data_IF_518778452916
#
_entry.id   IF_518778452916
#
_cell.length_a   1.000
_cell.length_b   1.000
_cell.length_c   1.000
_cell.angle_alpha   90.00
_cell.angle_beta   90.00
_cell.angle_gamma   90.00
#
_symmetry.space_group_name_H-M   'P 1'
#
loop_
_entity.id
_entity.type
_entity.pdbx_description
1 polymer ?
#
# COMPACT_ATOMS: atom_id res chain seq x y z
N UNK A 1 1.33 -9.11 17.75
CA UNK A 1 1.74 -10.55 18.13
C UNK A 1 1.02 -11.43 17.44
N UNK A 2 1.27 -12.53 17.30
CA UNK A 2 0.72 -13.76 16.99
C UNK A 2 -0.43 -13.85 17.03
N UNK A 3 -1.06 -13.49 18.46
CA UNK A 3 -2.29 -13.77 19.50
C UNK A 3 -3.25 -12.61 19.21
N UNK A 4 -3.12 -11.60 18.42
CA UNK A 4 -3.63 -10.15 18.42
C UNK A 4 -4.76 -10.87 17.59
N UNK A 5 -5.61 -10.23 18.20
CA UNK A 5 -7.51 -10.44 18.22
C UNK A 5 -7.70 -8.90 16.88
N UNK A 6 -9.06 -9.48 16.81
CA UNK A 6 -9.99 -7.94 16.03
C UNK A 6 -10.29 -6.76 16.77
N UNK A 7 -10.45 -7.31 18.30
CA UNK A 7 -10.87 -6.36 19.39
C UNK A 7 -9.77 -5.39 20.00
N UNK A 8 -8.71 -5.90 19.69
CA UNK A 8 -6.91 -5.58 20.10
C UNK A 8 -6.73 -4.46 19.19
N UNK A 9 -7.17 -4.28 18.18
CA UNK A 9 -7.34 -3.49 16.57
C UNK A 9 -8.10 -2.31 16.82
N UNK A 10 -8.97 -2.73 17.00
CA UNK A 10 -10.67 -2.19 16.70
C UNK A 10 -11.75 -1.25 18.03
N UNK A 11 -11.26 -2.45 19.32
CA UNK A 11 -11.26 -1.69 20.18
C UNK A 11 -12.61 -2.23 20.04
N UNK A 12 -13.23 -2.24 21.78
CA UNK A 12 -14.17 -2.98 21.96
C UNK A 12 -14.92 -2.32 23.20
N UNK A 13 -16.19 -2.08 23.44
CA UNK A 13 -17.11 -1.86 24.41
C UNK A 13 -17.29 -2.74 25.97
N UNK A 14 -16.89 -1.66 26.89
CA UNK A 14 -16.73 -2.36 28.10
C UNK A 14 -18.05 -1.39 29.14
N UNK A 15 -18.18 -2.07 29.87
CA UNK A 15 -19.65 -1.49 30.54
C UNK A 15 -19.30 -0.54 31.81
N UNK A 16 -18.95 0.17 31.37
CA UNK A 16 -18.38 1.14 32.72
C UNK A 16 -19.87 1.19 34.02
N UNK A 17 -18.89 0.31 34.86
CA UNK A 17 -19.93 0.13 36.39
C UNK A 17 -20.49 1.32 36.87
N UNK A 18 -19.76 2.54 36.70
CA UNK A 18 -20.05 3.78 37.51
C UNK A 18 -21.79 4.23 36.68
N UNK A 19 -21.59 4.25 35.52
CA UNK A 19 -22.67 4.72 34.59
C UNK A 19 -24.16 3.70 34.24
N UNK A 20 -23.32 2.58 33.95
CA UNK A 20 -24.35 1.46 33.79
C UNK A 20 -24.03 1.22 32.24
N UNK A 21 -23.51 2.11 31.59
CA UNK A 21 -23.74 1.96 29.93
C UNK A 21 -22.76 1.35 29.51
N UNK A 22 -22.60 0.78 28.35
CA UNK A 22 -21.27 0.24 27.04
C UNK A 22 -20.52 1.40 27.23
N UNK A 23 -19.53 1.69 26.91
CA UNK A 23 -18.99 2.78 26.69
C UNK A 23 -17.66 1.76 25.93
N UNK A 24 -17.40 2.52 24.30
CA UNK A 24 -16.66 2.39 23.14
C UNK A 24 -14.82 2.56 24.13
N UNK A 25 -13.97 1.64 24.19
CA UNK A 25 -12.49 2.06 24.51
C UNK A 25 -11.99 1.61 22.61
N UNK A 26 -12.02 2.64 22.40
CA UNK A 26 -11.14 2.81 21.43
C UNK A 26 -9.83 1.90 21.04
N UNK A 27 -9.67 1.29 20.30
CA UNK A 27 -8.23 0.65 19.23
C UNK A 27 -7.44 1.84 18.65
N UNK A 28 -6.31 1.09 18.44
CA UNK A 28 -4.83 1.40 17.95
C UNK A 28 -5.48 2.00 16.35
N UNK A 29 -6.37 1.31 15.78
CA UNK A 29 -7.13 1.79 14.80
C UNK A 29 -7.33 3.55 14.34
N UNK A 30 -7.76 3.56 15.50
CA UNK A 30 -8.21 5.14 15.70
C UNK A 30 -7.36 6.33 15.65
N UNK A 31 -6.03 5.92 14.39
CA UNK A 31 -5.29 7.37 14.61
C UNK A 31 -4.81 7.82 13.14
N UNK A 32 -4.37 8.65 13.21
CA UNK A 32 -4.08 9.01 11.24
C UNK A 32 -3.06 7.46 10.49
N UNK A 33 -1.84 7.21 11.35
CA UNK A 33 -0.67 6.61 10.72
C UNK A 33 -0.80 4.97 11.77
N UNK A 34 -0.87 3.98 10.97
CA UNK A 34 -0.79 2.62 11.93
C UNK A 34 0.32 1.88 10.94
N UNK A 35 1.11 1.96 12.03
CA UNK A 35 1.78 0.73 12.00
C UNK A 35 1.37 -0.65 12.28
N UNK A 36 1.35 -1.47 11.21
CA UNK A 36 1.36 -2.73 11.40
C UNK A 36 2.21 -3.71 11.02
N UNK A 37 2.90 -3.54 11.76
CA UNK A 37 4.61 -4.57 11.64
C UNK A 37 4.30 -6.15 11.98
N UNK A 38 5.04 -6.80 10.97
CA UNK A 38 4.77 -8.43 10.86
C UNK A 38 3.45 -8.98 10.51
N UNK A 39 2.54 -8.03 9.97
CA UNK A 39 0.95 -8.27 9.71
C UNK A 39 0.73 -9.74 9.50
N UNK A 40 1.62 -10.67 8.35
CA UNK A 40 1.69 -11.81 8.31
C UNK A 40 1.72 -12.96 9.76
N UNK A 41 1.78 -12.56 10.34
CA UNK A 41 1.95 -13.03 12.24
C UNK A 41 0.38 -13.03 12.65
N UNK A 42 0.00 -12.29 12.50
CA UNK A 42 -1.83 -11.72 12.94
C UNK A 42 -2.42 -12.81 12.38
N UNK A 43 -3.56 -13.26 13.22
CA UNK A 43 -4.52 -13.84 12.29
C UNK A 43 -5.48 -13.99 11.35
N UNK A 44 -5.96 -14.72 10.46
CA UNK A 44 -6.31 -14.38 9.50
C UNK A 44 -7.73 -13.17 9.47
N UNK A 45 -8.19 -13.52 10.71
CA UNK A 45 -9.71 -12.70 11.33
C UNK A 45 -8.89 -10.79 11.54
N UNK A 46 -7.87 -11.22 12.23
CA UNK A 46 -7.27 -10.02 12.31
C UNK A 46 -6.85 -9.04 11.56
N UNK A 47 -6.29 -9.29 10.18
CA UNK A 47 -5.48 -9.23 9.05
C UNK A 47 -6.98 -8.56 8.14
N UNK A 48 -8.46 -9.37 8.28
CA UNK A 48 -9.48 -9.01 7.73
C UNK A 48 -9.88 -7.56 8.17
N UNK A 49 -9.89 -7.41 9.35
CA UNK A 49 -10.47 -6.43 9.83
C UNK A 49 -9.38 -5.08 10.09
N UNK A 50 -8.21 -5.27 10.06
CA UNK A 50 -7.36 -4.04 9.19
C UNK A 50 -7.57 -3.80 8.12
N UNK A 51 -7.48 -4.44 7.11
CA UNK A 51 -8.02 -4.45 5.32
C UNK A 51 -9.75 -3.91 5.16
N UNK A 52 -10.32 -3.91 6.30
CA UNK A 52 -11.74 -3.56 6.36
C UNK A 52 -11.95 -2.15 6.94
N UNK A 53 -10.82 -1.78 7.32
CA UNK A 53 -10.29 -0.41 8.31
C UNK A 53 -9.82 0.53 7.08
N UNK A 54 -9.27 -0.23 6.67
CA UNK A 54 -7.90 0.76 5.33
C UNK A 54 -8.95 0.86 4.13
N UNK A 55 -9.87 0.23 3.93
CA UNK A 55 -10.57 0.09 2.61
C UNK A 55 -11.87 1.04 3.13
N UNK A 56 -12.40 0.75 3.91
CA UNK A 56 -13.85 1.98 4.10
C UNK A 56 -13.60 2.98 5.13
N UNK A 57 -12.39 2.83 5.61
CA UNK A 57 -11.75 4.48 6.27
C UNK A 57 -12.69 4.78 7.60
N UNK A 58 -13.32 3.47 8.22
CA UNK A 58 -14.17 3.23 9.31
C UNK A 58 -14.18 1.69 10.11
N UNK A 59 -14.71 1.79 11.11
CA UNK A 59 -14.66 0.35 11.48
C UNK A 59 -16.34 -0.26 12.31
N UNK A 60 -16.70 -1.48 11.91
CA UNK A 60 -18.07 -2.12 12.50
C UNK A 60 -17.83 -1.98 13.76
N UNK A 61 -18.30 -2.08 15.02
CA UNK A 61 -18.40 -2.72 16.13
C UNK A 61 -19.97 -2.55 16.50
N UNK A 62 -20.43 -3.40 16.94
CA UNK A 62 -21.83 -3.98 17.63
C UNK A 62 -22.69 -3.51 16.63
N UNK A 63 -22.60 -3.49 15.52
CA UNK A 63 -23.20 -3.13 14.63
C UNK A 63 -23.33 -1.66 14.22
N UNK A 64 -22.47 -0.73 14.72
CA UNK A 64 -22.39 0.66 14.18
C UNK A 64 -21.00 1.10 13.73
N UNK A 65 -21.08 2.14 12.71
CA UNK A 65 -20.17 2.05 11.58
C UNK A 65 -19.60 3.31 12.25
N UNK A 66 -18.34 3.50 12.88
CA UNK A 66 -17.29 4.69 13.24
C UNK A 66 -15.98 5.28 12.23
N UNK A 67 -16.76 5.87 11.91
CA UNK A 67 -15.24 6.53 11.27
C UNK A 67 -13.64 6.61 11.66
N UNK A 68 -12.94 6.45 11.08
CA UNK A 68 -11.63 6.88 11.35
C UNK A 68 -11.47 7.92 10.90
N UNK A 69 -10.19 8.59 11.93
CA UNK A 69 -10.00 10.06 11.80
C UNK A 69 -8.80 10.27 10.37
N UNK A 70 -9.39 10.92 9.70
CA UNK A 70 -8.48 11.70 8.89
C UNK A 70 -7.46 12.89 8.22
N UNK A 71 -6.41 12.21 7.33
CA UNK A 71 -6.23 11.57 6.77
C UNK A 71 -5.93 9.59 7.17
N UNK A 72 -6.25 8.78 6.87
CA UNK A 72 -5.65 7.56 7.39
C UNK A 72 -5.23 6.81 6.67
N UNK A 73 -4.07 6.15 6.79
CA UNK A 73 -2.80 5.24 6.21
C UNK A 73 -2.53 4.59 7.30
N UNK A 74 -2.14 3.18 6.29
CA UNK A 74 -1.87 1.98 7.27
C UNK A 74 -0.27 1.39 6.08
N UNK A 75 0.57 1.37 7.44
CA UNK A 75 2.18 0.94 7.18
C UNK A 75 1.94 -0.53 7.33
N UNK A 76 2.48 -1.59 6.12
CA UNK A 76 2.41 -3.01 7.10
C UNK A 76 3.58 -3.26 6.57
N UNK A 77 4.14 -4.32 7.37
CA UNK A 77 5.21 -4.98 7.18
C UNK A 77 5.20 -6.45 6.84
N UNK A 78 5.82 -7.19 6.13
CA UNK A 78 5.89 -8.35 6.34
C UNK A 78 7.77 -8.94 6.38
N UNK A 79 7.83 -10.31 7.19
CA UNK A 79 9.08 -10.43 6.92
C UNK A 79 9.37 -12.18 5.88
N UNK A 80 9.85 -12.25 5.08
CA UNK A 80 9.61 -13.17 4.02
C UNK A 80 10.27 -14.29 4.53
N UNK A 81 11.31 -14.34 5.68
CA UNK A 81 12.26 -15.39 5.88
C UNK A 81 11.83 -16.01 7.27
N UNK A 82 10.86 -15.31 7.87
CA UNK A 82 9.86 -16.94 8.83
C UNK A 82 8.90 -17.58 8.11
N UNK A 83 9.27 -18.66 8.13
CA UNK A 83 8.40 -19.54 7.50
C UNK A 83 7.52 -20.39 8.88
N UNK A 84 7.52 -20.45 10.13
CA UNK A 84 6.65 -21.20 11.17
C UNK A 84 5.84 -19.64 11.55
N UNK A 85 4.32 -20.40 11.51
CA UNK A 85 3.85 -19.22 12.45
C UNK A 85 2.93 -18.24 11.43
N UNK A 86 3.68 -18.19 10.06
CA UNK A 86 3.00 -17.21 8.92
C UNK A 86 1.49 -17.45 8.51
N UNK A 87 0.71 -16.76 9.02
CA UNK A 87 -0.86 -16.51 8.13
C UNK A 87 -0.28 -15.54 6.64
N UNK A 88 -0.11 -16.30 5.75
CA UNK A 88 0.43 -15.73 4.66
C UNK A 88 -1.66 -14.93 3.91
N UNK A 89 -0.85 -13.25 3.48
CA UNK A 89 -2.11 -12.63 2.99
C UNK A 89 -2.68 -13.55 1.40
N UNK A 90 -3.57 -13.22 1.41
CA UNK A 90 -4.18 -13.82 -0.01
C UNK A 90 -3.83 -12.79 -1.14
N UNK A 91 -3.57 -13.02 -2.20
CA UNK A 91 -3.83 -11.99 -3.26
C UNK A 91 -4.65 -11.03 -3.60
N UNK A 92 -5.99 -11.89 -3.16
CA UNK A 92 -7.00 -11.07 -3.47
C UNK A 92 -7.14 -9.78 -1.88
N UNK A 93 -6.29 -9.84 -0.96
CA UNK A 93 -5.78 -8.99 0.39
C UNK A 93 -4.47 -8.13 -0.25
N UNK A 94 -3.84 -8.66 -0.93
CA UNK A 94 -2.64 -8.32 -1.32
C UNK A 94 -3.02 -6.64 -2.36
N UNK A 95 -3.53 -7.08 -3.46
CA UNK A 95 -4.38 -6.21 -3.78
C UNK A 95 -5.12 -5.17 -3.69
N UNK A 96 -5.22 -4.93 -2.00
CA UNK A 96 -5.81 -3.76 -1.48
C UNK A 96 -4.88 -2.60 -0.62
N UNK A 97 -3.33 -2.97 -0.69
CA UNK A 97 -2.78 -2.08 -0.89
C UNK A 97 -2.34 -1.32 -1.88
N UNK A 98 -2.06 -0.10 -1.48
CA UNK A 98 -1.86 0.77 -2.88
C UNK A 98 -0.39 0.51 -3.19
N UNK A 99 0.49 0.16 -2.47
CA UNK A 99 1.92 0.06 -3.38
C UNK A 99 2.68 -0.91 -2.10
N UNK A 100 3.66 -1.61 -2.98
CA UNK A 100 4.77 -2.23 -1.92
C UNK A 100 5.90 -2.28 -2.29
N UNK A 101 6.83 -1.88 -1.03
CA UNK A 101 8.29 -1.66 -1.17
C UNK A 101 8.78 -2.55 -0.53
N UNK A 102 9.85 -3.13 -1.35
CA UNK A 102 11.24 -3.97 -1.12
C UNK A 102 12.38 -3.30 -0.81
N UNK A 103 12.39 -4.07 0.88
CA UNK A 103 13.52 -3.10 1.28
C UNK A 103 15.10 -4.09 0.99
N UNK A 104 15.95 -3.91 0.47
CA UNK A 104 16.96 -4.53 0.67
C UNK A 104 18.16 -3.87 1.30
N UNK A 105 19.05 -4.63 1.96
CA UNK A 105 20.46 -4.26 3.11
C UNK A 105 20.94 -2.99 2.54
N UNK A 106 21.42 -1.76 2.85
CA UNK A 106 21.90 -0.86 2.61
C UNK A 106 23.26 -1.37 1.58
N UNK A 107 23.95 -0.69 0.86
CA UNK A 107 25.08 -0.85 0.81
C UNK A 107 26.12 -0.21 1.82
N UNK A 108 27.12 -0.81 1.31
CA UNK A 108 28.45 -1.15 2.44
C UNK A 108 28.89 0.94 3.14
N UNK A 109 28.42 1.72 2.05
CA UNK A 109 28.94 3.34 3.09
C UNK A 109 27.52 3.79 3.50
N UNK A 110 26.55 3.30 3.23
CA UNK A 110 25.03 3.50 4.04
C UNK A 110 25.42 3.29 5.30
N UNK A 111 25.74 1.17 5.42
CA UNK A 111 25.99 0.99 6.41
C UNK A 111 27.06 1.76 7.51
N UNK A 112 27.87 1.78 6.85
CA UNK A 112 29.10 2.91 7.91
C UNK A 112 28.02 4.15 8.38
N UNK A 113 27.51 5.04 7.73
CA UNK A 113 26.83 6.31 7.59
C UNK A 113 26.10 5.55 8.76
N UNK A 114 25.28 4.66 8.93
CA UNK A 114 23.97 4.46 9.82
C UNK A 114 24.98 4.33 11.19
N UNK A 115 26.02 3.29 11.05
CA UNK A 115 26.74 3.20 12.93
C UNK A 115 27.23 4.74 13.27
N UNK A 116 27.70 5.14 12.36
CA UNK A 116 27.98 6.68 12.40
C UNK A 116 27.07 7.70 13.33
N UNK A 117 25.76 7.61 12.68
CA UNK A 117 24.17 8.42 13.15
C UNK A 117 23.83 7.64 14.03
N UNK A 118 23.79 6.15 14.43
CA UNK A 118 23.29 5.72 15.53
C UNK A 118 24.37 6.15 16.97
N UNK A 119 26.01 5.92 16.56
CA UNK A 119 26.64 6.67 17.88
C UNK A 119 26.26 8.25 18.36
N UNK A 120 25.45 8.80 17.34
CA UNK A 120 25.36 10.52 17.63
C UNK A 120 23.64 10.08 18.96
N UNK A 121 23.57 11.19 19.13
CA UNK A 121 22.59 11.11 20.22
C UNK A 121 21.71 11.72 18.82
N UNK A 122 20.31 11.15 19.08
CA UNK A 122 19.26 11.43 17.94
C UNK A 122 18.41 12.64 18.17
N UNK A 123 18.13 13.18 17.29
CA UNK A 123 17.59 14.71 17.59
C UNK A 123 16.20 13.90 16.79
N UNK A 124 14.64 14.65 18.02
CA UNK A 124 13.85 14.57 17.88
C UNK A 124 13.38 15.17 16.43
N UNK A 125 12.69 14.70 15.30
CA UNK A 125 11.91 15.53 14.09
C UNK A 125 11.19 16.34 14.39
N UNK A 126 11.28 17.47 13.71
CA UNK A 126 10.33 19.09 13.91
C UNK A 126 9.22 17.82 12.74
N UNK A 127 7.87 19.24 13.77
CA UNK A 127 7.01 19.17 13.02
C UNK A 127 6.80 20.26 11.44
N UNK A 128 6.68 19.05 10.67
CA UNK A 128 6.96 19.85 9.26
C UNK A 128 5.25 20.09 8.08
N UNK A 129 4.29 19.20 8.54
CA UNK A 129 3.10 19.03 7.89
C UNK A 129 2.26 19.15 9.22
N UNK A 130 0.85 19.19 9.06
CA UNK A 130 -0.58 18.86 10.09
C UNK A 130 -0.81 18.21 8.70
N UNK A 131 -2.23 17.11 9.58
CA UNK A 131 -3.37 16.46 9.01
C UNK A 131 -4.18 17.18 8.01
N UNK A 132 -4.15 18.57 8.26
CA UNK A 132 -5.28 19.51 7.62
C UNK A 132 -4.18 20.01 6.13
N UNK A 133 -3.01 19.93 6.21
CA UNK A 133 -2.50 20.11 5.20
C UNK A 133 -1.96 18.56 4.11
N UNK A 134 -1.95 17.77 4.85
CA UNK A 134 -1.61 16.71 3.74
C UNK A 134 -3.00 16.32 3.20
N UNK A 135 -4.29 16.77 3.85
CA UNK A 135 -5.77 16.00 3.18
C UNK A 135 -6.17 17.56 2.33
N UNK A 136 -5.50 18.82 2.17
CA UNK A 136 -5.40 19.50 1.06
C UNK A 136 -4.62 19.14 -0.29
N UNK A 137 -3.38 18.40 -0.29
CA UNK A 137 -2.44 17.83 -0.84
C UNK A 137 -3.37 16.60 -1.61
N UNK A 138 -4.04 15.78 -0.64
CA UNK A 138 -4.74 14.55 -0.98
C UNK A 138 -6.06 15.09 -2.06
N UNK A 139 -6.64 16.14 -1.70
CA UNK A 139 -7.86 16.79 -2.52
C UNK A 139 -7.47 17.16 -3.88
N UNK A 140 -5.93 17.85 -4.42
CA UNK A 140 -5.49 18.17 -5.25
C UNK A 140 -5.18 16.98 -6.31
N UNK A 141 -5.01 15.94 -6.03
CA UNK A 141 -4.30 14.71 -6.74
C UNK A 141 -5.12 14.22 -7.69
N UNK A 142 -6.75 14.15 -7.36
CA UNK A 142 -7.73 14.08 -8.23
C UNK A 142 -7.86 15.00 -9.47
N UNK A 143 -7.10 16.34 -9.08
CA UNK A 143 -7.10 17.50 -10.39
C UNK A 143 -5.54 17.25 -10.86
N UNK A 144 -4.78 16.29 -10.69
CA UNK A 144 -3.70 16.46 -11.77
C UNK A 144 -3.94 15.73 -13.56
N UNK A 145 -4.09 16.47 -13.77
CA UNK A 145 -4.36 16.37 -15.05
C UNK A 145 -3.83 15.55 -15.92
N UNK A 146 -4.71 14.87 -17.02
CA UNK A 146 -3.68 13.99 -17.88
C UNK A 146 -4.44 13.98 -19.14
N UNK A 147 -3.50 13.41 -20.86
CA UNK A 147 -4.11 13.32 -21.55
C UNK A 147 -4.89 12.14 -21.79
N UNK A 148 -5.97 11.63 -23.06
CA UNK A 148 -6.40 10.65 -22.82
C UNK A 148 -5.65 9.37 -23.12
N UNK A 149 -4.70 9.13 -23.95
CA UNK A 149 -3.26 8.70 -24.21
C UNK A 149 -2.49 8.30 -23.25
N UNK A 150 -3.12 8.80 -22.14
CA UNK A 150 -2.10 8.43 -20.82
C UNK A 150 -3.30 7.55 -19.91
N UNK A 151 -4.29 8.06 -20.28
CA UNK A 151 -5.25 6.44 -19.22
C UNK A 151 -5.28 5.34 -20.19
N UNK A 152 -5.41 5.52 -22.00
CA UNK A 152 -5.10 4.37 -22.32
C UNK A 152 -3.73 3.22 -22.75
N UNK A 153 -3.07 4.53 -22.46
CA UNK A 153 -1.88 3.55 -21.81
C UNK A 153 -1.81 2.34 -20.22
N UNK A 154 -2.07 3.08 -19.79
CA UNK A 154 -2.21 2.32 -17.83
C UNK A 154 -3.21 1.28 -17.99
N UNK A 155 -4.42 1.71 -18.94
CA UNK A 155 -5.35 0.07 -19.20
C UNK A 155 -4.12 -0.22 -20.36
N UNK A 156 -3.79 0.09 -21.23
CA UNK A 156 -3.11 -1.51 -22.43
C UNK A 156 -2.21 -2.21 -21.27
N UNK A 157 -1.04 -1.46 -20.16
CA UNK A 157 -0.21 -2.10 -19.17
C UNK A 157 -1.30 -3.32 -18.56
N UNK A 158 -2.53 -2.63 -18.09
CA UNK A 158 -2.95 -4.10 -17.20
C UNK A 158 -3.75 -4.63 -18.38
N UNK A 159 -3.77 -4.96 -19.38
CA UNK A 159 -4.21 -5.49 -20.42
C UNK A 159 -3.52 -5.86 -21.29
N UNK A 160 -1.99 -6.11 -21.22
CA UNK A 160 -1.14 -6.59 -21.66
C UNK A 160 -0.44 -7.69 -20.44
N UNK A 161 -0.56 -7.29 -19.05
CA UNK A 161 0.06 -8.27 -17.83
C UNK A 161 -1.23 -9.27 -17.83
N UNK A 162 -2.38 -9.16 -18.24
CA UNK A 162 -3.44 -10.02 -18.35
C UNK A 162 -2.83 -11.25 -19.38
N UNK A 163 -2.45 -11.16 -20.63
CA UNK A 163 -2.05 -11.77 -21.60
C UNK A 163 -1.12 -12.14 -21.57
N UNK A 164 0.09 -11.63 -20.68
CA UNK A 164 1.48 -12.07 -20.61
C UNK A 164 1.37 -13.93 -19.98
N UNK A 165 2.54 -14.53 -21.35
CA UNK A 165 2.50 -15.92 -21.61
C UNK A 165 3.06 -16.41 -19.38
N UNK A 166 3.62 -15.27 -18.81
CA UNK A 166 4.47 -15.80 -17.94
C UNK A 166 3.67 -15.75 -16.39
N UNK A 167 2.52 -14.95 -16.78
CA UNK A 167 1.49 -14.84 -15.77
C UNK A 167 0.36 -15.94 -15.55
N UNK A 168 0.29 -16.19 -14.72
CA UNK A 168 -1.17 -16.63 -14.15
C UNK A 168 -1.95 -15.94 -13.57
N UNK A 169 -2.19 -14.54 -13.17
CA UNK A 169 -2.99 -13.54 -13.15
C UNK A 169 -1.95 -12.25 -13.27
N UNK A 170 -2.89 -11.78 -14.29
CA UNK A 170 -2.10 -9.84 -14.35
C UNK A 170 -3.17 -9.02 -13.28
N UNK A 171 -2.61 -7.63 -14.05
CA UNK A 171 -3.05 -6.78 -12.91
C UNK A 171 -4.72 -6.52 -12.87
N UNK A 172 -5.51 -6.47 -11.84
CA UNK A 172 -6.95 -6.35 -11.40
C UNK A 172 -7.58 -4.60 -12.18
N UNK A 173 -8.59 -4.32 -12.46
CA UNK A 173 -8.90 -3.04 -12.52
C UNK A 173 -8.64 -1.68 -11.23
N UNK A 174 -8.36 -2.83 -10.08
CA UNK A 174 -7.82 -2.42 -9.37
C UNK A 174 -6.46 -1.37 -9.33
N UNK A 175 -5.49 -2.37 -10.12
CA UNK A 175 -4.36 -2.24 -10.25
C UNK A 175 -4.01 -0.72 -10.88
N UNK A 176 -5.04 -0.78 -12.19
CA UNK A 176 -5.17 0.30 -13.18
C UNK A 176 -5.65 1.75 -12.41
N UNK A 177 -6.28 1.26 -11.72
CA UNK A 177 -6.97 2.99 -10.84
C UNK A 177 -5.68 3.12 -9.75
N UNK A 178 -4.83 2.44 -9.32
CA UNK A 178 -3.82 2.52 -7.80
C UNK A 178 -2.56 2.96 -9.15
N UNK A 179 -2.31 2.64 -10.27
CA UNK A 179 -1.44 3.23 -11.06
C UNK A 179 -1.61 4.75 -11.63
N UNK A 180 -3.03 4.89 -11.49
CA UNK A 180 -3.12 6.28 -12.10
C UNK A 180 -3.55 7.42 -10.84
N UNK A 181 -3.77 6.95 -9.56
CA UNK A 181 -3.64 7.97 -8.33
C UNK A 181 -2.18 8.22 -8.18
N UNK A 182 -0.94 6.60 -8.12
CA UNK A 182 0.07 7.35 -7.49
C UNK A 182 0.83 7.59 -8.72
N UNK A 183 0.74 7.53 -10.22
CA UNK A 183 0.76 9.01 -11.25
C UNK A 183 0.59 10.51 -11.11
N UNK A 184 -0.58 10.27 -10.34
CA UNK A 184 -1.03 11.63 -10.22
C UNK A 184 -0.38 12.04 -8.92
N UNK A 185 -0.25 11.32 -8.19
CA UNK A 185 0.60 11.96 -6.91
C UNK A 185 1.97 11.97 -7.07
N UNK A 186 2.70 11.71 -7.42
CA UNK A 186 4.19 11.23 -8.35
C UNK A 186 4.36 12.72 -8.92
N UNK A 187 3.54 13.24 -9.67
CA UNK A 187 3.26 14.50 -10.73
C UNK A 187 3.53 16.17 -9.42
N UNK A 188 2.53 16.01 -9.18
CA UNK A 188 2.01 16.55 -8.02
C UNK A 188 3.44 16.56 -7.07
N UNK A 189 3.88 15.74 -6.72
CA UNK A 189 5.22 15.93 -5.65
C UNK A 189 6.48 16.89 -6.16
N UNK A 190 6.41 15.92 -7.65
CA UNK A 190 7.40 16.92 -8.44
C UNK A 190 6.84 18.36 -8.63
N UNK A 191 5.67 18.40 -8.46
CA UNK A 191 5.60 20.30 -8.01
C UNK A 191 4.44 20.31 -9.73
N UNK A 192 3.73 19.43 -10.06
CA UNK A 192 3.61 19.73 -11.74
C UNK A 192 1.44 19.34 -11.49
N UNK A 193 1.22 19.98 -12.49
CA UNK A 193 -0.10 20.06 -12.69
C UNK A 193 -0.86 18.93 -13.46
N UNK A 194 0.11 18.46 -13.63
CA UNK A 194 -0.35 17.20 -14.90
C UNK A 194 1.17 16.25 -14.36
N UNK A 195 0.38 14.88 -15.26
CA UNK A 195 0.95 13.83 -15.08
C UNK A 195 0.91 12.91 -16.60
N UNK A 196 2.35 12.60 -16.78
CA UNK A 196 3.29 12.24 -17.90
C UNK A 196 3.15 10.55 -17.68
N UNK A 197 3.74 9.48 -19.25
CA UNK A 197 4.33 8.25 -19.41
C UNK A 197 5.41 8.13 -17.87
N UNK A 198 6.08 9.25 -18.15
CA UNK A 198 7.38 8.57 -17.22
C UNK A 198 6.81 8.64 -15.66
N UNK A 199 5.70 9.28 -15.33
CA UNK A 199 5.17 9.63 -14.00
C UNK A 199 4.76 7.59 -13.27
N UNK A 200 4.15 7.20 -14.92
CA UNK A 200 3.33 6.02 -14.74
C UNK A 200 4.12 4.88 -14.50
N UNK A 201 5.54 4.89 -15.24
CA UNK A 201 6.76 3.90 -14.90
C UNK A 201 7.20 4.24 -13.68
N UNK A 202 7.18 5.02 -12.93
CA UNK A 202 7.73 5.33 -12.15
C UNK A 202 7.73 5.07 -10.82
N UNK A 203 6.82 4.85 -11.01
CA UNK A 203 5.27 3.95 -9.77
C UNK A 203 4.89 2.48 -10.64
N UNK A 204 4.92 2.15 -11.19
CA UNK A 204 4.75 0.84 -12.14
C UNK A 204 5.16 -0.30 -11.15
N UNK A 205 5.97 -0.16 -11.01
CA UNK A 205 6.80 -1.65 -9.90
C UNK A 205 6.49 -1.14 -8.82
N UNK A 206 6.36 -0.46 -7.67
CA UNK A 206 5.61 -0.58 -6.68
C UNK A 206 3.93 -1.08 -6.58
N UNK A 207 3.56 -0.31 -7.21
CA UNK A 207 1.93 -0.81 -7.79
C UNK A 207 1.48 -1.71 -8.32
N UNK A 208 2.30 -2.56 -9.56
CA UNK A 208 1.82 -3.82 -9.99
C UNK A 208 2.98 -5.00 -9.52
N UNK A 209 3.92 -4.98 -9.36
CA UNK A 209 4.99 -5.66 -8.97
C UNK A 209 4.05 -7.41 -8.01
N UNK A 210 3.23 -6.42 -7.16
CA UNK A 210 2.44 -7.97 -5.59
C UNK A 210 0.71 -7.92 -6.43
N UNK A 211 0.67 -7.43 -7.31
CA UNK A 211 -0.20 -7.63 -8.01
C UNK A 211 -0.79 -8.90 -9.13
N UNK A 212 0.72 -9.00 -9.52
CA UNK A 212 0.94 -10.03 -10.56
C UNK A 212 1.18 -10.96 -9.93
N UNK A 213 0.87 -12.68 -10.81
CA UNK A 213 0.94 -13.69 -9.94
C UNK A 213 1.70 -14.62 -11.72
N UNK A 214 2.94 -15.45 -10.63
CA UNK A 214 3.55 -16.14 -12.18
C UNK A 214 3.03 -17.06 -12.06
N UNK A 215 3.42 -17.70 -13.12
CA UNK A 215 2.87 -19.25 -13.37
C UNK A 215 4.47 -20.20 -12.92
N UNK A 216 3.75 -21.21 -12.29
CA UNK A 216 5.11 -21.87 -11.62
C UNK A 216 6.29 -22.24 -12.19
N UNK A 217 6.26 -22.16 -13.93
CA UNK A 217 7.07 -22.67 -14.95
C UNK A 217 8.20 -21.65 -15.17
N UNK A 218 7.65 -20.28 -14.89
CA UNK A 218 8.56 -19.11 -14.53
C UNK A 218 9.00 -18.83 -13.42
N UNK A 219 8.52 -19.02 -12.00
CA UNK A 219 9.21 -19.02 -10.84
C UNK A 219 10.56 -20.21 -10.90
N UNK A 220 10.11 -21.42 -11.43
CA UNK A 220 11.16 -22.36 -11.87
C UNK A 220 12.38 -21.78 -12.46
N UNK A 221 12.22 -21.50 -13.52
CA UNK A 221 13.08 -20.34 -14.57
C UNK A 221 13.61 -19.05 -13.58
N UNK A 222 13.46 -18.54 -12.52
CA UNK A 222 14.11 -17.77 -11.53
C UNK A 222 13.68 -16.04 -12.26
N UNK A 223 12.45 -16.26 -12.90
CA UNK A 223 11.56 -15.10 -13.26
C UNK A 223 11.27 -14.46 -12.35
N UNK A 224 11.00 -13.33 -12.29
CA UNK A 224 10.43 -12.46 -11.26
C UNK A 224 9.34 -11.30 -11.61
N UNK A 225 8.67 -10.89 -10.58
CA UNK A 225 7.00 -10.12 -10.68
C UNK A 225 7.73 -8.48 -11.37
N UNK A 226 8.80 -8.20 -10.73
CA UNK A 226 9.48 -7.28 -10.94
C UNK A 226 10.01 -7.40 -12.76
N UNK A 227 10.49 -8.14 -13.42
CA UNK A 227 11.34 -8.34 -14.46
C UNK A 227 9.91 -8.45 -15.46
N UNK A 228 8.66 -8.66 -14.97
CA UNK A 228 7.81 -8.93 -16.07
C UNK A 228 6.87 -7.44 -15.62
N UNK A 229 6.93 -6.71 -14.53
CA UNK A 229 6.63 -5.21 -15.25
C UNK A 229 7.70 -4.65 -16.14
N UNK A 230 8.67 -5.09 -16.11
CA UNK A 230 10.04 -3.99 -16.69
C UNK A 230 9.56 -4.77 -18.17
N UNK A 231 9.38 -5.79 -18.79
CA UNK A 231 8.67 -5.93 -19.97
C UNK A 231 7.39 -5.56 -19.92
N UNK A 232 6.40 -5.04 -19.85
CA UNK A 232 5.33 -4.51 -19.79
C UNK A 232 5.77 -3.15 -20.32
N UNK A 233 6.17 -2.50 -19.53
CA UNK A 233 6.80 -1.17 -19.80
C UNK A 233 7.91 -0.93 -21.04
N UNK A 234 8.34 -2.13 -21.43
CA UNK A 234 9.35 -2.26 -22.71
C UNK A 234 8.44 -2.53 -23.73
N UNK A 235 7.42 -2.96 -23.65
CA UNK A 235 6.47 -3.65 -24.99
C UNK A 235 5.03 -3.12 -25.28
N UNK A 236 4.75 -1.73 -23.91
CA UNK A 236 3.63 -1.22 -24.22
C UNK A 236 4.05 0.41 -25.03
N UNK A 237 3.63 0.81 -25.68
CA UNK A 237 4.64 1.82 -26.19
C UNK A 237 2.98 2.78 -25.93
N UNK A 238 3.61 3.98 -25.56
CA UNK A 238 2.45 5.40 -25.39
C UNK A 238 2.20 5.55 -27.10
N UNK A 239 1.07 5.76 -26.83
CA UNK A 239 0.66 6.01 -28.22
C UNK A 239 0.47 8.23 -27.79
N UNK A 240 1.53 8.44 -29.25
CA UNK A 240 1.51 10.11 -29.18
C UNK A 240 0.21 10.20 -29.92
N UNK A 241 -0.57 11.06 -29.85
CA UNK A 241 -1.66 11.58 -30.79
C UNK A 241 -0.55 12.65 -31.45
N UNK A 242 -1.26 11.96 -32.84
CA UNK A 242 -0.49 12.79 -34.18
C UNK A 242 -0.99 13.75 -34.50
#
# INVERSE_FOLDING_TARGET
TPDLMPSDITGTSILDRKSGEFVLRKGPVFCQVLLADEINRAPAKTQAALLEAMQEGQVTLEGESIPLPRPFMVLATQNPVEQEGVYRLPEAQLDRFLVRIEMSYPGRDREVDMLRLLSRQQATPARVLDAAAIGRFQALCPRVHGEQALFEYIVDLALASRAHPDLLLGASPRGALCLLRCARAHALLSGRGYFTHLDVQAVAQPVLAHRLILRPEAEIEGRRTRDIVQDLLDQVAVLSES
#
